data_IF_833177514722
#
_entry.id   IF_833177514722
#
_cell.length_a   1.000
_cell.length_b   1.000
_cell.length_c   1.000
_cell.angle_alpha   90.00
_cell.angle_beta   90.00
_cell.angle_gamma   90.00
#
_symmetry.space_group_name_H-M   'P 1'
#
loop_
_entity.id
_entity.type
_entity.pdbx_description
1 polymer ?
#
# COMPACT_ATOMS: atom_id res chain seq x y z
N UNK A 1 -7.27 24.55 -23.77
CA UNK A 1 -6.62 23.14 -24.30
C UNK A 1 -5.36 22.73 -23.50
N UNK A 2 -5.80 22.28 -22.41
CA UNK A 2 -4.72 21.47 -21.75
C UNK A 2 -3.92 20.47 -21.93
N UNK A 3 -3.03 20.59 -22.96
CA UNK A 3 -2.28 19.62 -23.84
C UNK A 3 -1.19 18.79 -22.34
N UNK A 4 -1.73 18.53 -21.25
CA UNK A 4 -0.71 17.33 -20.68
C UNK A 4 -0.04 16.49 -21.07
N UNK A 5 0.17 16.38 -22.89
CA UNK A 5 1.33 15.77 -23.83
C UNK A 5 2.29 16.68 -24.56
N UNK A 6 2.16 18.27 -24.00
CA UNK A 6 2.67 19.65 -24.44
C UNK A 6 4.46 19.13 -24.30
N UNK A 7 5.78 18.99 -25.21
CA UNK A 7 7.20 19.05 -24.39
C UNK A 7 7.35 20.06 -23.48
N UNK A 8 6.96 21.08 -23.50
CA UNK A 8 6.90 21.70 -22.32
C UNK A 8 6.41 21.60 -21.02
N UNK A 9 5.45 20.24 -21.09
CA UNK A 9 4.91 19.66 -19.63
C UNK A 9 5.78 19.14 -19.24
N UNK A 10 6.53 18.20 -19.85
CA UNK A 10 7.86 17.15 -19.65
C UNK A 10 9.03 17.28 -19.31
N UNK A 11 9.43 18.50 -19.32
CA UNK A 11 10.41 19.04 -18.94
C UNK A 11 10.54 18.99 -17.05
N UNK A 12 11.81 17.93 -17.18
CA UNK A 12 11.70 17.94 -15.42
C UNK A 12 12.75 19.28 -14.88
N UNK A 13 12.91 19.33 -13.25
CA UNK A 13 13.41 20.10 -12.97
C UNK A 13 14.65 21.12 -13.38
N UNK A 14 14.74 22.12 -14.23
CA UNK A 14 15.79 22.87 -14.85
C UNK A 14 16.22 22.37 -15.88
N UNK A 15 15.71 20.99 -16.81
CA UNK A 15 15.74 21.47 -17.85
C UNK A 15 15.08 22.30 -18.76
N UNK A 16 15.36 22.53 -19.91
CA UNK A 16 15.61 23.84 -20.63
C UNK A 16 14.87 23.76 -22.21
N UNK A 17 14.01 24.30 -22.57
CA UNK A 17 13.65 24.19 -24.34
C UNK A 17 13.70 26.24 -24.48
N UNK A 18 14.37 26.73 -25.59
CA UNK A 18 14.26 27.72 -26.18
C UNK A 18 13.66 27.95 -27.11
N UNK A 19 12.69 28.45 -27.37
CA UNK A 19 11.88 29.18 -28.93
C UNK A 19 13.26 30.91 -28.99
N UNK A 20 12.95 31.08 -30.25
CA UNK A 20 13.61 32.09 -30.93
C UNK A 20 12.76 32.53 -32.09
N UNK A 21 12.36 33.71 -31.50
CA UNK A 21 11.33 34.43 -32.49
C UNK A 21 11.98 35.46 -33.28
N UNK A 22 12.28 35.93 -34.51
CA UNK A 22 12.59 37.14 -35.16
C UNK A 22 11.78 38.09 -35.58
N UNK A 23 12.21 38.94 -35.51
CA UNK A 23 11.41 40.17 -35.12
C UNK A 23 11.76 41.36 -36.63
N UNK A 24 10.91 41.10 -37.20
CA UNK A 24 11.53 42.20 -38.45
C UNK A 24 10.76 43.69 -38.44
N UNK A 25 11.04 44.86 -38.74
CA UNK A 25 11.08 46.05 -38.66
C UNK A 25 10.67 46.64 -40.46
N UNK A 26 9.65 47.10 -40.87
CA UNK A 26 10.25 47.75 -42.05
C UNK A 26 10.01 49.50 -42.52
N UNK A 27 10.70 49.92 -42.37
CA UNK A 27 10.39 51.75 -42.42
C UNK A 27 9.49 52.00 -43.85
N UNK A 28 9.28 53.42 -44.10
CA UNK A 28 8.34 53.58 -45.25
C UNK A 28 8.94 53.68 -46.70
N UNK A 29 9.62 53.11 -46.40
CA UNK A 29 10.62 53.54 -47.58
C UNK A 29 11.26 51.70 -48.51
N UNK A 30 10.28 50.92 -47.32
CA UNK A 30 10.91 49.38 -47.90
C UNK A 30 12.20 48.64 -47.00
N UNK A 31 13.28 49.94 -46.71
CA UNK A 31 14.30 49.06 -46.04
C UNK A 31 13.87 48.04 -44.49
N UNK A 32 14.59 46.96 -44.33
CA UNK A 32 14.33 46.71 -43.54
C UNK A 32 15.58 46.03 -42.58
N UNK A 33 14.69 46.09 -40.70
CA UNK A 33 16.04 45.49 -39.70
C UNK A 33 15.05 43.88 -38.80
N UNK A 34 16.17 43.53 -38.22
CA UNK A 34 15.62 42.13 -37.59
C UNK A 34 16.36 42.01 -36.28
N UNK A 35 15.49 41.51 -35.45
CA UNK A 35 15.97 41.33 -34.34
C UNK A 35 15.86 39.76 -33.78
N UNK A 36 16.13 38.76 -33.00
CA UNK A 36 15.99 37.63 -32.32
C UNK A 36 15.33 38.15 -31.06
N UNK A 37 14.07 37.49 -30.71
CA UNK A 37 13.69 37.45 -29.31
C UNK A 37 13.93 35.87 -28.71
N UNK A 38 14.74 36.02 -28.05
CA UNK A 38 14.81 34.09 -27.68
C UNK A 38 13.69 34.63 -26.01
N UNK A 39 13.05 33.13 -25.86
CA UNK A 39 12.43 32.71 -24.86
C UNK A 39 13.23 31.65 -23.87
N UNK A 40 13.13 31.48 -23.06
CA UNK A 40 13.82 30.48 -22.61
C UNK A 40 12.13 29.79 -21.51
N UNK A 41 12.01 28.66 -21.60
CA UNK A 41 11.53 27.90 -20.97
C UNK A 41 12.05 26.84 -20.03
N UNK A 42 11.62 26.92 -18.49
CA UNK A 42 12.50 26.14 -17.53
C UNK A 42 11.65 24.98 -17.08
N UNK A 43 11.77 23.68 -16.89
CA UNK A 43 11.04 22.84 -16.64
C UNK A 43 11.22 22.90 -14.51
N UNK A 44 9.92 22.43 -14.49
CA UNK A 44 9.51 22.25 -12.76
C UNK A 44 9.33 20.56 -12.20
N UNK A 45 9.68 20.54 -11.12
CA UNK A 45 9.29 19.18 -10.85
C UNK A 45 8.08 19.23 -10.45
N UNK A 46 6.92 18.03 -11.46
CA UNK A 46 5.60 18.19 -10.79
C UNK A 46 5.28 16.79 -9.69
N UNK A 47 4.22 16.92 -9.81
CA UNK A 47 3.79 15.66 -8.44
C UNK A 47 3.63 14.49 -9.25
N UNK A 48 3.94 13.39 -8.46
CA UNK A 48 3.52 12.04 -9.27
C UNK A 48 2.35 11.43 -8.86
N UNK A 49 1.74 10.77 -9.87
CA UNK A 49 0.44 9.83 -9.55
C UNK A 49 0.62 8.70 -8.88
N UNK A 50 -0.38 8.45 -7.93
CA UNK A 50 -0.46 7.20 -7.40
C UNK A 50 -1.70 6.85 -7.12
N UNK A 51 -2.31 5.55 -7.84
CA UNK A 51 -3.64 4.70 -7.66
C UNK A 51 -3.85 3.50 -6.78
N UNK A 52 -3.67 3.25 -5.76
CA UNK A 52 -3.85 1.94 -5.22
C UNK A 52 -4.91 1.45 -4.29
N UNK A 53 -5.34 -0.08 -4.97
CA UNK A 53 -6.36 -0.70 -4.69
C UNK A 53 -6.23 -0.72 -2.62
N UNK A 54 -7.25 0.52 -2.62
CA UNK A 54 -7.03 1.21 -0.65
C UNK A 54 -7.46 -0.08 -0.18
N UNK A 55 -7.63 -1.71 0.09
CA UNK A 55 -8.70 -2.32 0.88
C UNK A 55 -8.08 -3.53 0.40
N UNK A 56 -7.66 -4.66 1.63
CA UNK A 56 -7.27 -5.85 1.80
C UNK A 56 -8.17 -6.48 2.47
N UNK A 57 -8.55 -7.62 2.33
CA UNK A 57 -9.35 -8.76 3.42
C UNK A 57 -8.64 -10.13 3.50
N UNK A 58 -8.57 -10.54 4.71
CA UNK A 58 -8.09 -12.08 4.65
C UNK A 58 -9.53 -12.55 5.84
N UNK A 59 -9.79 -14.41 5.52
CA UNK A 59 -10.17 -14.64 6.93
C UNK A 59 -9.54 -16.31 7.68
N UNK A 60 -9.09 -16.06 8.13
CA UNK A 60 -8.77 -17.06 9.09
C UNK A 60 -9.63 -18.65 8.60
N UNK A 61 -8.23 -19.61 8.59
CA UNK A 61 -9.50 -21.00 8.40
C UNK A 61 -9.85 -21.18 7.09
N UNK A 62 -9.83 -20.37 6.05
CA UNK A 62 -9.95 -20.20 5.06
C UNK A 62 -9.55 -21.26 3.97
N UNK A 63 -8.51 -22.07 4.25
CA UNK A 63 -7.82 -22.54 3.43
C UNK A 63 -6.72 -23.78 4.23
N UNK A 64 -7.71 -25.15 4.44
CA UNK A 64 -7.04 -26.14 5.20
C UNK A 64 -5.98 -26.80 4.32
N UNK A 65 -5.27 -26.26 3.62
CA UNK A 65 -3.94 -27.00 2.79
C UNK A 65 -2.64 -26.73 3.11
N UNK A 66 -1.59 -27.35 3.62
CA UNK A 66 -0.78 -26.91 4.00
C UNK A 66 0.31 -26.08 2.61
N UNK A 67 1.40 -25.06 3.04
CA UNK A 67 1.05 -24.28 3.92
C UNK A 67 -0.38 -23.47 4.22
N UNK A 68 -0.58 -23.41 5.69
CA UNK A 68 -1.96 -22.53 5.87
C UNK A 68 -1.70 -21.14 6.08
N UNK A 69 -1.84 -20.78 4.72
CA UNK A 69 -1.03 -19.24 4.42
C UNK A 69 -2.63 -18.24 4.11
N UNK A 70 -2.63 -16.99 4.47
CA UNK A 70 -3.67 -15.89 4.38
C UNK A 70 -3.18 -15.14 3.40
N UNK A 71 -3.45 -14.43 2.36
CA UNK A 71 -3.07 -13.79 1.40
C UNK A 71 -4.12 -12.95 0.69
N UNK A 72 -4.15 -11.49 0.66
CA UNK A 72 -4.34 -10.37 -0.38
C UNK A 72 -3.32 -9.91 -0.90
N UNK A 73 -4.10 -9.43 -2.06
CA UNK A 73 -3.32 -8.43 -3.00
C UNK A 73 -4.03 -8.01 -3.42
N UNK A 74 -3.17 -6.47 -4.12
CA UNK A 74 -3.89 -5.43 -4.35
C UNK A 74 -2.98 -3.95 -6.03
N UNK A 75 -3.37 -3.66 -6.42
CA UNK A 75 -2.75 -3.30 -7.63
C UNK A 75 -2.60 -1.97 -7.08
N UNK A 76 -1.36 -1.05 -7.54
CA UNK A 76 -0.68 -0.41 -7.34
C UNK A 76 0.20 0.67 -8.80
N UNK A 77 -0.48 1.55 -9.13
CA UNK A 77 0.11 2.08 -10.63
C UNK A 77 0.96 3.94 -9.75
N UNK A 78 1.85 3.59 -10.44
CA UNK A 78 2.15 5.18 -10.26
C UNK A 78 2.87 5.83 -11.67
N UNK A 79 2.34 6.85 -12.13
CA UNK A 79 3.19 7.70 -13.34
C UNK A 79 3.45 9.21 -12.83
N UNK A 80 4.32 10.02 -13.39
CA UNK A 80 5.10 11.49 -13.35
C UNK A 80 5.14 11.76 -14.85
N UNK A 81 4.45 13.16 -15.11
CA UNK A 81 4.98 13.48 -16.21
C UNK A 81 6.54 14.18 -16.61
N UNK A 82 7.21 14.14 -15.92
CA UNK A 82 8.40 14.56 -16.11
C UNK A 82 9.50 13.50 -16.77
N UNK A 83 9.94 13.78 -17.70
CA UNK A 83 11.17 12.75 -18.74
C UNK A 83 11.94 12.27 -17.76
N UNK A 84 12.30 11.38 -18.21
CA UNK A 84 13.33 10.22 -17.39
C UNK A 84 13.19 10.24 -15.55
N UNK A 85 11.94 10.54 -15.25
CA UNK A 85 12.27 10.87 -13.61
C UNK A 85 11.85 9.24 -13.05
N UNK A 86 12.24 9.30 -11.89
CA UNK A 86 12.69 7.82 -11.09
C UNK A 86 12.04 7.90 -10.08
N UNK A 87 10.31 6.89 -9.96
CA UNK A 87 9.97 6.49 -8.47
C UNK A 87 10.21 5.86 -7.88
N UNK A 88 10.10 5.81 -6.70
CA UNK A 88 10.25 4.95 -5.43
C UNK A 88 9.21 4.76 -4.39
N UNK A 89 8.73 3.49 -4.67
CA UNK A 89 7.52 3.55 -3.61
C UNK A 89 7.99 2.71 -2.08
N UNK A 90 7.29 3.37 -1.15
CA UNK A 90 7.64 3.14 0.57
C UNK A 90 6.09 2.74 0.54
N UNK A 91 6.65 1.88 2.25
CA UNK A 91 4.61 1.67 2.95
C UNK A 91 5.26 2.00 4.22
N UNK A 92 4.40 2.34 4.91
CA UNK A 92 4.78 2.84 6.69
C UNK A 92 3.40 2.35 7.26
N UNK A 93 3.44 1.30 8.45
CA UNK A 93 2.47 1.44 9.06
C UNK A 93 1.99 3.08 10.11
N UNK A 94 0.51 2.78 9.64
CA UNK A 94 -0.18 4.28 10.66
C UNK A 94 -0.13 4.14 11.98
N UNK A 95 -0.12 3.01 12.68
CA UNK A 95 0.06 2.95 14.37
C UNK A 95 -1.46 2.70 14.84
N UNK A 96 -2.33 2.45 14.11
CA UNK A 96 -4.07 2.23 14.17
C UNK A 96 -4.19 0.64 14.29
N UNK A 97 -3.48 -0.49 14.51
CA UNK A 97 -3.99 -1.35 14.71
C UNK A 97 -4.92 -1.64 15.86
N UNK A 98 -6.51 -2.12 15.52
CA UNK A 98 -7.02 -2.33 16.55
C UNK A 98 -7.85 -3.74 15.79
N UNK A 99 -8.00 -4.48 17.54
CA UNK A 99 -9.07 -5.94 17.33
C UNK A 99 -10.32 -5.13 17.91
N UNK A 100 -10.89 -5.37 17.12
CA UNK A 100 -12.76 -5.33 17.41
C UNK A 100 -13.06 -6.50 18.21
N UNK A 101 -12.70 -6.73 19.40
CA UNK A 101 -13.14 -7.60 20.40
C UNK A 101 -13.77 -7.18 21.66
N UNK A 102 -14.94 -7.55 21.83
CA UNK A 102 -15.87 -6.16 23.03
C UNK A 102 -15.49 -7.08 24.43
N UNK A 103 -14.59 -8.44 24.12
CA UNK A 103 -14.40 -9.35 25.39
C UNK A 103 -12.96 -9.23 25.72
N UNK A 104 -12.24 -9.19 24.99
CA UNK A 104 -10.65 -9.27 25.17
C UNK A 104 -9.16 -8.30 25.63
N UNK A 105 -8.33 -8.45 25.55
CA UNK A 105 -7.08 -7.64 26.13
C UNK A 105 -6.39 -7.27 24.82
N UNK A 106 -6.19 -6.49 24.76
CA UNK A 106 -5.13 -5.73 23.29
C UNK A 106 -4.37 -6.80 23.18
N UNK A 107 -4.05 -6.84 21.81
CA UNK A 107 -3.00 -7.77 21.07
C UNK A 107 -1.03 -7.14 21.61
N UNK A 108 -0.39 -8.77 21.89
CA UNK A 108 0.98 -8.63 22.58
C UNK A 108 1.36 -7.90 21.62
N UNK A 109 2.84 -6.79 21.87
CA UNK A 109 3.97 -6.39 20.94
C UNK A 109 4.45 -7.45 19.73
N UNK A 110 4.24 -8.24 20.10
CA UNK A 110 4.85 -10.05 19.40
C UNK A 110 4.20 -10.08 18.28
N UNK A 111 2.63 -9.90 18.78
CA UNK A 111 1.53 -10.08 17.61
C UNK A 111 1.26 -9.58 16.79
N UNK A 112 1.48 -8.09 17.40
CA UNK A 112 1.84 -6.86 16.32
C UNK A 112 2.54 -6.85 15.27
N UNK A 113 3.85 -7.27 15.91
CA UNK A 113 4.77 -7.66 14.75
C UNK A 113 4.64 -7.93 13.82
N UNK A 114 3.77 -9.48 14.04
CA UNK A 114 3.92 -10.20 13.30
C UNK A 114 2.70 -9.98 12.33
N UNK A 115 1.84 -9.36 12.61
CA UNK A 115 0.78 -8.93 11.63
C UNK A 115 1.15 -8.14 10.40
N UNK A 116 2.25 -7.16 11.51
CA UNK A 116 2.74 -6.37 10.42
C UNK A 116 3.74 -6.57 9.17
N UNK A 117 4.15 -7.11 9.71
CA UNK A 117 5.28 -8.17 8.95
C UNK A 117 4.98 -8.88 7.37
N UNK A 118 3.80 -9.55 7.70
CA UNK A 118 2.62 -9.46 5.91
C UNK A 118 3.00 -8.69 5.60
N UNK A 119 2.90 -7.20 5.45
CA UNK A 119 2.38 -6.62 4.31
C UNK A 119 3.86 -6.21 3.90
N UNK A 120 3.70 -5.99 2.14
CA UNK A 120 4.72 -5.71 1.46
C UNK A 120 4.12 -5.33 0.08
N UNK A 121 5.60 -4.15 -0.02
CA UNK A 121 5.31 -3.78 -1.91
C UNK A 121 5.82 -4.59 -2.45
N UNK A 122 5.62 -5.06 -3.60
CA UNK A 122 5.91 -5.62 -4.73
C UNK A 122 6.46 -4.70 -5.53
N UNK A 123 7.76 -4.33 -5.82
CA UNK A 123 8.15 -3.50 -6.37
C UNK A 123 8.57 -3.91 -8.19
N UNK A 124 8.35 -5.06 -8.66
CA UNK A 124 8.54 -5.60 -10.00
C UNK A 124 7.03 -5.60 -10.80
N UNK A 125 5.94 -6.38 -9.92
CA UNK A 125 4.88 -6.26 -10.42
C UNK A 125 3.77 -5.64 -10.29
N UNK A 126 4.15 -3.73 -9.64
CA UNK A 126 3.16 -2.75 -9.18
C UNK A 126 2.26 -3.24 -8.69
N UNK A 127 2.28 -3.80 -6.97
CA UNK A 127 1.50 -4.07 -6.03
C UNK A 127 1.96 -4.44 -4.83
N UNK A 128 0.79 -4.55 -3.86
CA UNK A 128 1.09 -4.90 -2.22
C UNK A 128 0.42 -6.41 -2.14
N UNK A 129 1.05 -6.85 -1.54
CA UNK A 129 0.94 -8.30 -0.98
C UNK A 129 0.38 -8.60 0.57
N UNK A 130 -0.43 -8.89 1.25
CA UNK A 130 -0.11 -9.11 2.20
C UNK A 130 -0.05 -10.69 2.86
N UNK A 131 0.39 -11.00 3.35
CA UNK A 131 0.66 -12.70 3.58
C UNK A 131 1.37 -13.17 4.76
N UNK A 132 0.26 -13.92 5.48
CA UNK A 132 0.49 -14.51 7.08
C UNK A 132 -0.03 -15.99 7.49
N UNK A 133 0.92 -16.74 8.09
CA UNK A 133 0.43 -17.77 8.54
C UNK A 133 -0.70 -17.60 9.26
N UNK A 134 -1.68 -19.27 9.05
CA UNK A 134 -3.02 -18.82 9.53
C UNK A 134 -3.28 -18.86 10.92
N UNK A 135 -2.27 -19.53 11.50
CA UNK A 135 -1.97 -19.77 12.93
C UNK A 135 -1.73 -18.80 13.79
N UNK A 136 -1.47 -17.62 13.12
CA UNK A 136 -0.98 -16.39 13.50
C UNK A 136 -2.46 -15.70 14.72
N UNK A 137 -3.30 -16.00 13.49
CA UNK A 137 -4.90 -15.29 14.25
C UNK A 137 -6.01 -16.40 14.48
N UNK A 138 -5.50 -17.65 14.19
CA UNK A 138 -6.65 -19.07 15.10
C UNK A 138 -7.08 -18.79 16.34
N UNK A 139 -6.68 -17.35 16.56
CA UNK A 139 -7.86 -16.99 18.08
C UNK A 139 -8.96 -16.49 18.28
N UNK A 140 -9.19 -15.39 16.72
CA UNK A 140 -9.79 -14.88 16.41
C UNK A 140 -11.63 -15.46 16.35
N UNK A 141 -12.51 -15.18 17.23
CA UNK A 141 -13.63 -15.60 16.98
C UNK A 141 -14.57 -15.56 16.17
N UNK A 142 -15.49 -15.75 15.64
CA UNK A 142 -16.97 -15.57 14.77
C UNK A 142 -17.10 -14.36 15.29
N UNK A 143 -17.04 -12.96 14.60
CA UNK A 143 -17.57 -11.37 14.47
C UNK A 143 -16.60 -10.71 14.93
N UNK A 144 -15.37 -11.62 15.72
CA UNK A 144 -14.38 -10.51 15.26
C UNK A 144 -13.73 -10.35 14.46
N UNK A 145 -12.50 -9.16 14.28
CA UNK A 145 -11.95 -8.46 13.54
C UNK A 145 -10.56 -7.73 13.93
N UNK A 146 -9.19 -8.18 13.25
CA UNK A 146 -8.29 -6.98 13.36
C UNK A 146 -8.14 -6.08 12.51
N UNK A 147 -7.93 -4.87 12.17
CA UNK A 147 -7.41 -3.34 11.40
C UNK A 147 -6.80 -2.83 11.94
N UNK A 148 -6.35 -2.74 10.73
CA UNK A 148 -4.86 -1.40 10.85
C UNK A 148 -4.40 -1.19 8.85
N UNK A 149 -3.61 -0.05 9.19
CA UNK A 149 -3.28 0.55 8.03
C UNK A 149 -2.14 1.02 7.52
N UNK A 150 -1.87 0.62 6.15
CA UNK A 150 -0.19 1.23 5.95
C UNK A 150 -0.37 2.24 4.74
N UNK A 151 0.34 3.94 4.64
CA UNK A 151 0.73 4.43 3.77
C UNK A 151 1.38 3.98 2.90
N UNK A 152 0.69 3.97 1.96
CA UNK A 152 1.61 3.55 0.54
C UNK A 152 2.15 5.23 -0.25
N UNK A 153 3.35 5.34 -0.48
CA UNK A 153 3.66 6.77 -0.70
C UNK A 153 4.75 6.06 -2.04
N UNK A 154 4.73 6.70 -3.25
CA UNK A 154 5.29 7.05 -4.26
C UNK A 154 6.04 8.63 -4.04
N UNK A 155 7.76 8.68 -4.21
CA UNK A 155 8.06 9.90 -4.35
C UNK A 155 8.92 9.56 -5.51
N UNK A 156 9.36 11.19 -6.11
CA UNK A 156 9.84 11.11 -7.17
C UNK A 156 11.50 11.57 -6.85
N UNK A 157 12.37 11.42 -7.80
CA UNK A 157 13.61 12.20 -7.53
C UNK A 157 14.34 13.30 -6.85
N UNK A 158 13.68 13.87 -6.96
CA UNK A 158 13.28 15.63 -6.92
C UNK A 158 13.07 15.74 -5.07
N UNK A 159 12.10 14.73 -5.32
CA UNK A 159 11.52 14.73 -3.50
C UNK A 159 9.87 15.59 -3.31
N UNK A 160 9.01 15.40 -4.79
CA UNK A 160 7.87 15.45 -4.57
C UNK A 160 7.25 14.00 -4.57
N UNK A 161 6.02 14.24 -3.81
CA UNK A 161 5.34 12.62 -3.46
C UNK A 161 3.71 12.59 -3.67
N UNK A 162 3.30 11.33 -3.48
CA UNK A 162 2.11 11.53 -3.08
C UNK A 162 1.75 9.81 -2.39
N UNK A 163 0.66 10.03 -1.19
CA UNK A 163 0.50 9.24 -0.32
C UNK A 163 -1.23 8.75 -0.65
N UNK A 164 -1.22 7.34 -0.56
CA UNK A 164 -2.74 6.84 -0.44
C UNK A 164 -2.65 5.85 0.62
N UNK A 165 -3.82 5.59 1.45
CA UNK A 165 -3.81 4.91 2.35
C UNK A 165 -4.38 3.03 2.01
N UNK A 166 -3.81 2.35 2.40
CA UNK A 166 -4.30 0.66 2.50
C UNK A 166 -5.07 0.51 3.69
N UNK A 167 -6.16 0.07 3.78
CA UNK A 167 -6.78 -1.01 4.98
C UNK A 167 -6.84 -2.03 4.75
N UNK A 168 -6.23 -2.79 5.92
CA UNK A 168 -6.46 -4.19 5.61
C UNK A 168 -7.23 -5.22 6.72
N UNK A 169 -8.00 -5.97 6.77
CA UNK A 169 -9.05 -6.63 7.80
C UNK A 169 -8.51 -8.25 7.47
N UNK A 170 -8.91 -8.80 8.80
CA UNK A 170 -8.55 -9.73 9.33
C UNK A 170 -10.00 -10.24 10.27
N UNK A 171 -10.76 -11.28 9.50
CA UNK A 171 -11.74 -11.87 10.02
C UNK A 171 -11.28 -13.11 10.58
N UNK A 172 -12.53 -13.16 11.78
CA UNK A 172 -12.36 -14.61 12.85
C UNK A 172 -13.48 -15.41 12.64
N UNK A 173 -13.08 -16.59 12.78
CA UNK A 173 -14.41 -17.90 12.40
C UNK A 173 -14.63 -18.42 13.51
N UNK A 174 -15.06 -19.40 13.40
CA UNK A 174 -16.26 -20.03 14.93
C UNK A 174 -15.28 -21.09 14.64
N UNK A 175 -14.05 -21.14 15.66
CA UNK A 175 -13.09 -22.59 15.75
C UNK A 175 -14.25 -23.71 15.75
N UNK A 176 -13.78 -25.23 15.90
CA UNK A 176 -14.55 -26.26 16.25
C UNK A 176 -13.82 -26.89 17.55
N UNK A 177 -14.72 -27.30 18.20
CA UNK A 177 -14.22 -27.56 19.84
C UNK A 177 -13.05 -28.58 19.53
N UNK A 178 -11.78 -28.06 20.39
CA UNK A 178 -10.96 -28.78 20.78
C UNK A 178 -10.74 -29.35 22.13
N UNK A 179 -10.79 -30.33 22.35
CA UNK A 179 -10.47 -31.03 23.36
C UNK A 179 -8.83 -31.65 23.74
N UNK A 180 -8.62 -30.75 24.84
CA UNK A 180 -7.26 -31.11 24.98
C UNK A 180 -6.65 -31.78 26.71
N UNK A 181 -6.82 -33.41 26.34
CA UNK A 181 -6.75 -34.12 27.87
C UNK A 181 -5.91 -32.87 28.80
N UNK A 182 -5.84 -32.56 30.03
CA UNK A 182 -5.35 -32.83 30.70
C UNK A 182 -4.61 -33.88 31.40
N UNK A 183 -3.64 -33.72 31.59
CA UNK A 183 -2.72 -34.86 32.58
C UNK A 183 -2.99 -35.58 34.04
N UNK A 184 -4.29 -34.04 34.42
CA UNK A 184 -5.26 -34.45 35.63
C UNK A 184 -6.70 -35.33 35.43
N UNK A 185 -6.84 -34.75 34.14
CA UNK A 185 -8.08 -36.03 33.17
C UNK A 185 -7.99 -37.39 33.43
N UNK A 186 -6.79 -38.01 34.98
CA UNK A 186 -7.14 -39.11 35.08
C UNK A 186 -8.15 -40.02 35.66
N UNK A 187 -8.61 -40.74 34.65
CA UNK A 187 -9.34 -41.67 35.46
C UNK A 187 -10.30 -41.76 36.11
N UNK A 188 -11.68 -41.22 36.36
CA UNK A 188 -13.07 -41.40 37.43
C UNK A 188 -12.72 -43.00 37.93
N UNK A 189 -13.02 -43.00 38.70
CA UNK A 189 -13.28 -44.68 39.50
C UNK A 189 -14.31 -44.57 39.69
N UNK A 190 -14.42 -45.77 38.50
CA UNK A 190 -16.02 -46.53 39.11
C UNK A 190 -16.24 -47.26 40.47
N UNK A 191 -16.60 -46.68 41.33
CA UNK A 191 -17.15 -47.63 42.27
C UNK A 191 -18.30 -48.61 42.01
N UNK A 192 -18.60 -49.34 41.41
CA UNK A 192 -20.32 -50.07 41.65
C UNK A 192 -20.06 -50.60 42.94
N UNK A 193 -21.17 -50.06 43.60
CA UNK A 193 -21.34 -50.32 44.48
C UNK A 193 -22.48 -51.76 44.57
N UNK A 194 -21.81 -52.98 44.90
CA UNK A 194 -22.40 -54.43 44.66
C UNK A 194 -23.14 -54.45 46.12
N UNK A 195 -24.42 -54.46 46.14
CA UNK A 195 -25.33 -54.94 47.21
C UNK A 195 -25.26 -56.43 47.19
N UNK A 196 -24.39 -57.26 48.39
CA UNK A 196 -25.37 -58.52 48.71
C UNK A 196 -25.08 -58.65 50.28
#
# INVERSE_FOLDING_TARGET
SSDNNSPVNQLALGETITETYTVTVTDSNGATDTQDVVITITGTNDIPELTVTNTGSVTEDSIDVAPDRLVATGDITTFDVDNNDVLTLSASYNGDIDWQNPAMAALTAQQVSDLLAGFSLDNDDMGWTYDIDNALVDFLAEGDSITFSFDVTVTDANGAFTTQTVTMTINGTNDAPVITPSPDDEAGEVIEAGVQ
#
